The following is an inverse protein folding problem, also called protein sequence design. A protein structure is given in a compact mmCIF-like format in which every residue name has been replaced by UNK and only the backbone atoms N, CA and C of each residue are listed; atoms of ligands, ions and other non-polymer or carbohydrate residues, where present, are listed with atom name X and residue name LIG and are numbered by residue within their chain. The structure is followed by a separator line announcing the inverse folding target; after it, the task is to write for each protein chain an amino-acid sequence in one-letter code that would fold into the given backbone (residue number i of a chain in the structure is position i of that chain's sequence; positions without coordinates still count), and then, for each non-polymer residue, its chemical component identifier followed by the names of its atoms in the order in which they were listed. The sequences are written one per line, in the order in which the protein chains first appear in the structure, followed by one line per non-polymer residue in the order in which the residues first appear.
data_IF_306405129665
#
_entry.id   IF_306405129665
#
_cell.length_a   1.000
_cell.length_b   1.000
_cell.length_c   1.000
_cell.angle_alpha   90.00
_cell.angle_beta   90.00
_cell.angle_gamma   90.00
#
_symmetry.space_group_name_H-M   'P 1'
#
loop_
_entity.id
_entity.type
_entity.pdbx_description
1 polymer ?
#
# COMPACT_ATOMS: atom_id res chain seq x y z
N UNK A 1 -31.40 -24.68 -20.65
CA UNK A 1 -32.31 -25.49 -19.40
C UNK A 1 -32.22 -24.90 -18.08
N UNK A 2 -33.60 -24.10 -17.99
CA UNK A 2 -34.30 -23.33 -17.36
C UNK A 2 -33.86 -24.39 -15.50
N UNK A 3 -33.43 -23.43 -14.42
CA UNK A 3 -33.37 -24.00 -13.46
C UNK A 3 -34.14 -23.01 -12.94
N UNK A 4 -35.06 -22.95 -11.82
CA UNK A 4 -35.46 -21.75 -11.27
C UNK A 4 -35.53 -22.58 -9.64
N UNK A 5 -35.39 -21.77 -8.51
CA UNK A 5 -35.50 -22.39 -6.98
C UNK A 5 -35.23 -21.07 -6.43
N UNK A 6 -36.03 -20.98 -5.74
CA UNK A 6 -36.80 -20.87 -4.51
C UNK A 6 -36.31 -20.44 -3.16
N UNK A 7 -37.40 -19.43 -2.69
CA UNK A 7 -36.92 -18.68 -1.60
C UNK A 7 -36.97 -19.39 -0.39
N UNK A 8 -36.27 -18.58 0.66
CA UNK A 8 -36.91 -19.30 2.05
C UNK A 8 -36.03 -18.16 2.82
N UNK A 9 -37.16 -17.42 3.28
CA UNK A 9 -37.66 -16.28 4.40
C UNK A 9 -37.65 -17.39 5.74
N UNK A 10 -36.60 -16.77 6.80
CA UNK A 10 -36.44 -17.05 8.57
C UNK A 10 -36.52 -15.54 8.92
N UNK A 11 -37.78 -15.74 9.53
CA UNK A 11 -37.65 -14.30 10.82
C UNK A 11 -37.32 -15.21 11.72
N UNK A 12 -36.80 -14.83 12.69
CA UNK A 12 -36.96 -15.02 14.42
C UNK A 12 -36.74 -13.93 15.16
N UNK A 13 -37.89 -13.63 16.25
CA UNK A 13 -38.00 -12.33 17.06
C UNK A 13 -37.57 -12.42 18.40
N UNK A 14 -37.76 -11.54 18.79
CA UNK A 14 -37.00 -10.75 19.69
C UNK A 14 -37.52 -11.22 20.97
N UNK A 15 -36.37 -11.01 21.97
CA UNK A 15 -37.05 -11.07 23.55
C UNK A 15 -35.96 -10.03 24.43
N UNK A 16 -36.41 -9.14 24.66
CA UNK A 16 -36.41 -8.23 25.47
C UNK A 16 -36.87 -8.92 27.01
N UNK A 17 -35.63 -8.07 27.67
CA UNK A 17 -35.76 -8.20 29.60
C UNK A 17 -34.69 -7.03 29.96
N UNK A 18 -35.13 -6.06 30.41
CA UNK A 18 -35.26 -5.34 31.30
C UNK A 18 -35.01 -5.70 33.10
N UNK A 19 -34.37 -5.06 33.75
CA UNK A 19 -33.88 -5.37 34.90
C UNK A 19 -32.96 -3.30 35.33
N UNK A 20 -34.12 -2.80 36.11
CA UNK A 20 -33.42 -1.79 37.10
C UNK A 20 -32.98 -2.26 38.00
N UNK A 21 -31.65 -1.90 38.58
CA UNK A 21 -31.80 -1.59 40.15
C UNK A 21 -30.39 -1.16 40.75
N UNK A 22 -30.32 -0.12 41.45
CA UNK A 22 -29.62 0.42 42.15
C UNK A 22 -28.12 1.08 42.34
N UNK A 23 -27.82 2.35 42.12
CA UNK A 23 -26.91 2.96 42.57
C UNK A 23 -26.27 3.05 43.83
N UNK A 24 -25.26 2.79 43.84
CA UNK A 24 -25.01 3.07 45.37
C UNK A 24 -23.40 4.56 44.86
N UNK A 25 -23.43 6.36 45.29
CA UNK A 25 -22.41 6.91 45.64
C UNK A 25 -21.20 7.21 45.53
N UNK A 26 -20.95 7.76 44.82
CA UNK A 26 -19.68 8.84 44.84
C UNK A 26 -18.29 7.79 45.99
N UNK A 27 -17.31 7.94 44.98
CA UNK A 27 -15.53 7.92 45.56
C UNK A 27 -14.69 8.44 44.43
N UNK A 28 -14.83 9.60 44.62
CA UNK A 28 -13.56 10.05 43.19
C UNK A 28 -12.25 9.71 43.84
N UNK A 29 -11.11 8.78 43.23
CA UNK A 29 -10.18 8.74 43.07
C UNK A 29 -9.49 9.30 42.09
N UNK A 30 -8.29 10.13 42.30
CA UNK A 30 -7.31 11.38 41.70
C UNK A 30 -7.13 10.66 40.21
N UNK A 31 -6.83 12.24 39.95
CA UNK A 31 -6.59 11.79 38.47
C UNK A 31 -5.08 10.86 38.05
N UNK A 32 -5.18 9.94 37.20
CA UNK A 32 -4.36 8.90 36.92
C UNK A 32 -4.41 9.83 35.29
N UNK A 33 -3.02 10.39 34.87
CA UNK A 33 -2.28 10.76 33.69
C UNK A 33 -2.37 9.47 32.88
N UNK A 34 -3.43 9.64 31.53
CA UNK A 34 -3.76 9.10 30.33
C UNK A 34 -2.52 8.76 29.63
N UNK A 35 -1.69 7.67 28.92
CA UNK A 35 -0.76 7.59 28.36
C UNK A 35 -1.38 8.19 26.76
N UNK A 36 -0.56 9.36 26.43
CA UNK A 36 -0.87 10.11 25.58
C UNK A 36 -0.87 8.84 24.64
N UNK A 37 -1.79 8.50 23.77
CA UNK A 37 -2.38 8.31 22.04
C UNK A 37 -1.39 8.29 21.45
N UNK A 38 -0.45 7.38 20.20
CA UNK A 38 -0.18 7.77 19.45
C UNK A 38 -0.43 8.96 18.19
N UNK A 39 0.20 9.71 18.74
CA UNK A 39 -0.15 11.37 18.16
C UNK A 39 -0.31 10.80 16.42
N UNK A 40 -2.15 11.13 15.89
CA UNK A 40 -2.40 11.21 14.34
C UNK A 40 -1.16 11.93 13.83
N UNK A 41 -0.52 11.02 12.76
CA UNK A 41 0.58 11.75 11.85
C UNK A 41 -0.67 12.65 11.65
N UNK A 42 0.20 14.60 11.32
CA UNK A 42 -0.85 15.80 10.86
C UNK A 42 -1.04 15.21 9.25
N UNK A 43 -2.24 15.53 8.61
CA UNK A 43 -2.73 14.98 7.27
C UNK A 43 -1.93 15.55 6.37
N UNK A 44 -1.04 16.80 5.97
CA UNK A 44 -0.10 17.36 5.37
C UNK A 44 0.90 16.56 5.10
N UNK A 45 1.12 15.47 6.54
CA UNK A 45 2.65 14.79 5.87
C UNK A 45 2.33 13.59 5.17
N UNK A 46 0.76 12.88 5.84
CA UNK A 46 -0.01 11.43 5.08
C UNK A 46 0.29 11.98 3.56
N UNK A 47 -0.31 13.35 2.60
CA UNK A 47 -0.16 13.64 2.02
C UNK A 47 0.82 13.30 1.09
N UNK A 48 2.39 14.16 1.44
CA UNK A 48 3.23 13.94 1.48
C UNK A 48 3.74 12.60 0.88
N UNK A 49 3.76 11.68 1.65
CA UNK A 49 3.95 10.38 1.62
C UNK A 49 3.24 9.55 0.63
N UNK A 50 2.46 10.26 -0.09
CA UNK A 50 1.60 9.70 -1.36
C UNK A 50 1.83 9.96 -2.60
N UNK A 51 2.76 11.32 -2.71
CA UNK A 51 3.23 11.42 -3.46
C UNK A 51 4.88 10.60 -3.99
N UNK A 52 4.85 10.58 -5.49
CA UNK A 52 6.15 9.81 -5.62
C UNK A 52 7.57 10.63 -5.56
N UNK A 53 8.64 10.23 -6.50
CA UNK A 53 9.73 11.04 -6.57
C UNK A 53 9.70 12.21 -6.88
N UNK A 54 10.32 13.13 -6.40
CA UNK A 54 10.54 14.74 -7.34
C UNK A 54 10.93 14.42 -8.26
N UNK A 55 10.75 16.20 -9.10
CA UNK A 55 11.43 15.82 -10.62
C UNK A 55 13.03 16.02 -10.38
N UNK A 56 13.28 15.54 -11.22
CA UNK A 56 14.95 15.66 -11.26
C UNK A 56 15.64 14.47 -11.62
N UNK A 57 17.09 14.24 -11.89
CA UNK A 57 17.46 13.11 -12.28
C UNK A 57 17.75 11.61 -11.20
N UNK A 58 17.78 10.66 -11.48
CA UNK A 58 17.77 9.39 -10.63
C UNK A 58 17.80 8.98 -10.47
N UNK A 59 18.99 7.97 -9.52
CA UNK A 59 19.55 6.50 -10.03
C UNK A 59 19.04 5.55 -9.18
N UNK A 60 18.40 4.27 -10.31
CA UNK A 60 17.46 3.15 -9.81
C UNK A 60 18.46 2.33 -9.43
N UNK A 61 18.74 1.10 -9.12
CA UNK A 61 19.59 0.24 -8.61
C UNK A 61 18.40 -0.62 -8.20
N UNK A 62 18.01 -1.69 -9.03
CA UNK A 62 17.12 -3.12 -8.80
C UNK A 62 18.12 -4.12 -8.59
N UNK A 63 17.65 -5.37 -7.41
CA UNK A 63 17.80 -6.21 -7.12
C UNK A 63 16.81 -7.32 -7.07
N UNK A 64 16.84 -8.14 -7.47
CA UNK A 64 15.71 -9.15 -7.67
C UNK A 64 16.17 -10.56 -7.57
N UNK A 65 15.95 -11.48 -6.70
CA UNK A 65 16.28 -13.30 -6.54
C UNK A 65 17.84 -13.19 -6.28
N UNK A 66 18.15 -12.15 -5.84
CA UNK A 66 19.55 -12.03 -5.49
C UNK A 66 20.92 -11.31 -6.59
N UNK A 67 20.30 -10.95 -7.35
CA UNK A 67 20.35 -10.19 -8.49
C UNK A 67 20.54 -8.98 -8.81
N UNK A 68 21.61 -8.04 -8.60
CA UNK A 68 21.91 -7.01 -8.59
C UNK A 68 22.05 -6.48 -10.63
N UNK A 69 21.10 -5.81 -10.53
CA UNK A 69 21.23 -5.15 -12.08
C UNK A 69 21.60 -4.16 -12.23
N UNK A 70 22.48 -3.59 -13.63
CA UNK A 70 23.16 -2.11 -13.51
C UNK A 70 22.36 -1.72 -13.39
N UNK A 71 23.08 -0.12 -12.57
CA UNK A 71 22.06 1.02 -12.45
C UNK A 71 21.59 1.32 -13.66
N UNK A 72 20.32 2.10 -13.63
CA UNK A 72 20.14 2.99 -14.38
C UNK A 72 19.75 4.26 -14.07
N UNK A 73 20.18 5.30 -14.86
CA UNK A 73 19.51 6.91 -14.82
C UNK A 73 17.85 7.22 -15.57
N UNK A 74 17.09 7.72 -14.46
CA UNK A 74 16.37 8.29 -15.06
C UNK A 74 15.66 10.07 -14.55
N UNK A 75 15.16 10.21 -15.69
CA UNK A 75 14.51 11.98 -15.45
C UNK A 75 13.21 11.59 -15.20
N UNK A 76 13.00 12.48 -13.65
CA UNK A 76 11.50 12.70 -13.81
C UNK A 76 11.55 14.24 -14.18
N UNK A 77 10.80 14.76 -15.55
CA UNK A 77 10.67 16.13 -15.48
C UNK A 77 9.76 16.76 -14.58
N UNK A 78 8.62 16.19 -13.92
CA UNK A 78 7.96 16.54 -12.53
C UNK A 78 7.91 15.76 -11.32
N UNK A 79 7.18 16.17 -10.57
CA UNK A 79 6.75 15.22 -9.52
C UNK A 79 6.29 14.27 -10.00
N UNK A 80 6.01 12.71 -9.61
CA UNK A 80 5.30 11.77 -10.47
C UNK A 80 4.54 11.54 -9.21
N UNK A 81 2.64 11.33 -9.28
CA UNK A 81 1.88 11.50 -8.44
C UNK A 81 1.53 9.56 -8.47
N UNK A 82 0.48 9.42 -8.03
CA UNK A 82 0.36 8.27 -7.64
C UNK A 82 -0.75 7.91 -9.24
N UNK A 83 -1.50 8.71 -9.35
CA UNK A 83 -2.14 8.76 -11.28
C UNK A 83 -1.33 8.54 -12.41
N UNK A 84 -0.01 8.97 -12.18
CA UNK A 84 0.62 9.22 -13.04
C UNK A 84 1.67 7.79 -12.81
N UNK A 85 1.70 7.00 -11.97
CA UNK A 85 2.25 5.82 -11.79
C UNK A 85 1.17 4.74 -12.26
N UNK A 86 -0.51 4.83 -11.98
CA UNK A 86 -1.68 4.05 -12.26
C UNK A 86 -1.81 4.30 -13.67
N UNK A 87 -1.59 5.61 -14.58
CA UNK A 87 -1.73 5.47 -16.27
C UNK A 87 -0.36 4.83 -16.67
N UNK A 88 0.79 4.48 -16.15
CA UNK A 88 1.75 3.45 -16.69
C UNK A 88 1.46 2.53 -16.17
N UNK A 89 1.12 1.55 -15.74
CA UNK A 89 0.57 0.50 -15.40
C UNK A 89 -0.15 0.15 -16.21
N UNK A 90 -1.62 0.79 -16.94
CA UNK A 90 -2.42 0.54 -17.43
C UNK A 90 -2.41 0.84 -19.06
N UNK A 91 -1.50 1.45 -19.20
CA UNK A 91 -0.82 1.61 -20.40
C UNK A 91 0.50 0.39 -21.06
N UNK A 92 0.48 -0.64 -19.51
CA UNK A 92 1.55 -1.47 -20.04
C UNK A 92 0.44 -2.85 -19.89
N UNK A 93 -0.72 -2.36 -19.75
CA UNK A 93 -1.82 -3.71 -19.65
C UNK A 93 -2.23 -4.41 -18.75
N UNK A 94 -1.83 -3.69 -17.48
CA UNK A 94 -1.81 -4.21 -16.27
C UNK A 94 -2.91 -3.66 -16.27
N UNK A 95 -4.01 -4.59 -15.18
CA UNK A 95 -5.67 -4.10 -14.76
C UNK A 95 -5.70 -4.71 -13.39
N UNK A 96 -5.78 -3.54 -12.36
CA UNK A 96 -5.37 -4.20 -10.87
C UNK A 96 -6.89 -3.76 -10.12
N UNK A 97 -7.33 -5.35 -9.62
CA UNK A 97 -8.95 -5.31 -9.07
C UNK A 97 -8.53 -4.42 -7.95
N UNK A 98 -7.25 -4.49 -7.12
CA UNK A 98 -7.44 -4.07 -5.71
C UNK A 98 -5.66 -3.15 -6.07
N UNK A 99 -5.86 -2.25 -5.04
CA UNK A 99 -4.50 -1.32 -5.41
C UNK A 99 -4.97 -0.45 -4.14
N UNK A 100 -4.32 -0.55 -2.94
CA UNK A 100 -4.43 0.25 -1.95
C UNK A 100 -3.02 0.71 -1.56
N UNK A 101 -3.14 1.93 -0.92
CA UNK A 101 -1.71 2.28 -0.39
C UNK A 101 -2.26 3.70 0.88
N UNK A 102 -1.09 3.58 1.92
CA UNK A 102 -1.44 3.85 2.81
C UNK A 102 0.52 3.91 3.61
N UNK A 103 0.19 5.37 4.14
CA UNK A 103 1.00 6.34 4.60
C UNK A 103 1.87 6.03 5.85
N UNK A 104 2.92 5.86 5.56
CA UNK A 104 3.62 5.27 7.08
C UNK A 104 4.16 6.67 7.58
N UNK A 105 5.07 6.69 9.01
CA UNK A 105 6.02 7.60 9.89
C UNK A 105 7.43 6.88 8.50
N UNK A 106 7.85 7.89 7.52
CA UNK A 106 9.14 7.57 6.78
C UNK A 106 8.69 6.87 5.67
N UNK A 107 7.24 6.85 5.17
CA UNK A 107 7.35 6.23 3.80
C UNK A 107 5.99 5.62 3.47
N UNK A 108 5.79 4.41 3.00
CA UNK A 108 4.61 4.36 2.81
C UNK A 108 4.27 2.28 2.18
N UNK A 109 3.46 2.19 2.47
CA UNK A 109 3.23 0.66 2.23
C UNK A 109 2.09 0.47 0.91
N UNK A 110 1.86 -0.34 0.67
CA UNK A 110 0.90 -0.52 -0.71
C UNK A 110 0.13 -2.31 -0.86
N UNK A 111 -0.54 -2.38 -1.33
CA UNK A 111 -1.03 -3.32 -2.04
C UNK A 111 -1.71 -3.59 -2.59
N UNK A 112 -1.42 -4.96 -3.93
CA UNK A 112 -1.82 -4.50 -4.97
C UNK A 112 -2.44 -6.38 -5.71
N UNK A 113 -3.48 -6.29 -6.31
CA UNK A 113 -4.34 -7.29 -6.89
C UNK A 113 -4.33 -7.24 -8.41
N UNK A 114 -3.35 -7.73 -9.46
CA UNK A 114 -3.53 -7.25 -10.23
C UNK A 114 -3.60 -8.27 -12.23
N UNK A 115 -3.91 -7.79 -12.88
CA UNK A 115 -4.04 -9.38 -13.97
C UNK A 115 -2.88 -8.72 -15.37
N UNK A 116 -2.41 -9.82 -15.48
CA UNK A 116 -1.81 -8.86 -16.88
C UNK A 116 -1.85 -10.22 -17.50
N UNK A 117 -2.78 -10.13 -18.80
CA UNK A 117 -3.53 -11.68 -19.79
C UNK A 117 -4.18 -12.72 -18.57
N UNK A 118 -3.78 -13.67 -18.66
CA UNK A 118 -4.35 -14.98 -17.48
C UNK A 118 -3.33 -15.26 -16.35
N UNK A 119 -2.41 -13.72 -16.25
CA UNK A 119 -1.73 -13.86 -14.82
C UNK A 119 -2.05 -13.14 -14.05
N UNK A 120 -2.73 -13.57 -12.86
CA UNK A 120 -3.01 -12.74 -11.72
C UNK A 120 -1.60 -12.59 -10.93
N UNK A 121 -1.60 -11.30 -10.67
CA UNK A 121 -0.23 -10.87 -10.00
C UNK A 121 -0.67 -10.08 -8.65
N UNK A 122 -0.33 -10.81 -7.52
CA UNK A 122 -0.79 -10.07 -6.00
C UNK A 122 0.98 -9.52 -5.40
N UNK A 123 1.01 -8.57 -5.06
CA UNK A 123 1.79 -7.87 -4.50
C UNK A 123 1.72 -7.22 -3.66
N UNK A 124 2.74 -7.07 -2.62
CA UNK A 124 3.04 -6.14 -0.96
C UNK A 124 4.34 -5.14 -1.72
N UNK A 125 4.28 -3.82 -1.44
CA UNK A 125 5.16 -2.88 -1.31
C UNK A 125 5.67 -2.28 0.02
N UNK A 126 6.50 -2.18 0.44
CA UNK A 126 7.24 -1.13 1.59
C UNK A 126 8.20 -0.36 1.01
N UNK A 127 8.50 1.32 1.16
CA UNK A 127 8.83 2.27 0.34
C UNK A 127 8.94 2.85 1.83
N UNK A 128 10.19 2.96 2.25
CA UNK A 128 11.26 3.66 3.24
C UNK A 128 11.95 4.86 2.63
N UNK A 129 12.22 5.95 3.25
CA UNK A 129 12.86 6.80 2.50
C UNK A 129 12.36 8.17 2.11
N UNK A 130 12.93 9.27 1.46
CA UNK A 130 12.27 10.27 1.19
C UNK A 130 12.47 10.55 -0.02
N UNK A 131 11.00 10.61 -1.06
CA UNK A 131 11.28 11.06 -2.04
C UNK A 131 11.37 12.05 -2.80
N UNK A 132 12.36 13.10 -1.79
CA UNK A 132 13.34 14.00 -2.34
C UNK A 132 14.52 14.18 -2.66
N UNK A 133 15.37 12.57 -1.86
CA UNK A 133 16.43 12.64 -2.19
C UNK A 133 17.04 11.02 -1.99
N UNK A 134 16.31 10.07 -1.32
CA UNK A 134 16.98 8.65 -1.84
C UNK A 134 15.30 7.74 -0.96
N UNK A 135 15.06 7.01 -1.32
CA UNK A 135 14.33 5.87 -0.89
C UNK A 135 14.38 4.64 -1.22
N UNK A 136 14.20 3.38 -0.36
CA UNK A 136 14.08 2.37 -1.06
C UNK A 136 13.05 1.79 -0.75
N UNK A 137 12.54 0.75 -1.78
CA UNK A 137 11.37 0.32 -2.32
C UNK A 137 11.41 -1.33 -2.53
N UNK A 138 10.36 -1.65 -1.21
CA UNK A 138 10.69 -3.71 -1.61
C UNK A 138 9.58 -3.74 -2.43
N UNK A 139 9.31 -4.75 -3.02
CA UNK A 139 7.97 -5.34 -3.58
C UNK A 139 8.38 -7.16 -3.46
N UNK A 140 7.02 -7.76 -2.90
CA UNK A 140 7.39 -9.07 -2.33
C UNK A 140 5.97 -9.40 -3.42
N UNK A 141 5.98 -9.86 -4.56
CA UNK A 141 5.24 -10.28 -5.07
C UNK A 141 4.90 -12.11 -5.59
N UNK A 142 3.60 -12.43 -5.37
CA UNK A 142 3.45 -13.39 -6.35
C UNK A 142 2.25 -13.95 -7.17
N UNK A 143 3.16 -14.90 -8.44
CA UNK A 143 2.35 -14.78 -9.64
C UNK A 143 1.20 -16.21 -9.69
N UNK A 144 0.03 -16.32 -10.55
CA UNK A 144 -0.78 -17.45 -10.80
C UNK A 144 -1.68 -17.40 -12.00
N UNK A 145 -0.90 -18.17 -12.61
CA UNK A 145 -0.28 -19.23 -12.53
C UNK A 145 1.50 -18.52 -12.50
N UNK A 146 1.97 -18.97 -11.73
CA UNK A 146 3.48 -19.08 -11.81
C UNK A 146 4.46 -20.02 -13.01
N UNK A 147 5.23 -18.57 -12.99
CA UNK A 147 6.17 -18.99 -14.52
C UNK A 147 7.09 -20.37 -13.99
N UNK A 148 7.36 -21.53 -15.06
CA UNK A 148 8.10 -22.01 -15.04
C UNK A 148 9.74 -21.48 -14.66
N UNK A 149 10.18 -22.46 -13.44
CA UNK A 149 11.87 -21.90 -13.06
C UNK A 149 11.86 -20.56 -12.59
N UNK A 150 10.71 -19.65 -12.22
CA UNK A 150 10.85 -18.86 -11.44
C UNK A 150 10.97 -18.90 -10.23
N UNK A 151 11.27 -18.23 -9.17
CA UNK A 151 11.32 -17.85 -7.83
C UNK A 151 9.74 -17.21 -7.65
N UNK A 152 8.86 -17.98 -6.17
CA UNK A 152 7.45 -17.54 -6.43
C UNK A 152 6.73 -17.83 -5.27
N UNK A 153 6.76 -17.01 -3.86
CA UNK A 153 7.23 -15.74 -4.59
C UNK A 153 8.11 -15.13 -4.81
N UNK A 154 8.32 -13.51 -5.60
CA UNK A 154 9.52 -13.14 -5.32
C UNK A 154 9.89 -11.85 -4.67
N UNK A 155 10.95 -11.57 -4.38
CA UNK A 155 11.32 -10.43 -3.60
C UNK A 155 12.52 -9.41 -4.47
N UNK A 156 11.91 -8.09 -4.48
CA UNK A 156 12.89 -6.99 -5.45
C UNK A 156 12.90 -5.68 -4.76
N UNK A 157 14.10 -5.74 -4.65
CA UNK A 157 14.37 -4.27 -4.06
C UNK A 157 14.74 -3.43 -4.93
N UNK A 158 14.23 -2.00 -4.81
CA UNK A 158 14.55 -0.94 -5.59
C UNK A 158 15.13 0.03 -4.70
N UNK A 159 16.48 0.60 -5.26
CA UNK A 159 17.23 1.75 -4.39
C UNK A 159 17.00 2.99 -5.70
N UNK A 160 16.75 3.85 -4.99
CA UNK A 160 16.72 5.48 -5.93
C UNK A 160 17.75 6.41 -4.86
N UNK A 161 17.86 7.03 -5.69
CA UNK A 161 19.26 8.11 -5.46
C UNK A 161 19.15 9.22 -6.16
N UNK A 162 18.69 10.72 -5.53
CA UNK A 162 18.13 11.43 -6.55
C UNK A 162 19.78 12.48 -6.89
N UNK A 163 20.32 12.40 -8.06
CA UNK A 163 21.53 12.89 -8.16
C UNK A 163 21.68 14.78 -8.74
N UNK A 164 20.14 15.13 -8.85
CA UNK A 164 20.34 16.78 -9.07
C UNK A 164 19.13 16.90 -9.71
N UNK A 165 19.54 17.63 -11.07
CA UNK A 165 18.63 18.07 -12.15
C UNK A 165 18.68 17.39 -12.93
N UNK A 166 17.43 17.75 -14.27
CA UNK A 166 17.74 16.84 -15.52
C UNK A 166 18.49 18.09 -16.27
N UNK A 167 19.34 17.28 -16.75
CA UNK A 167 20.02 18.22 -17.93
C UNK A 167 19.51 18.16 -18.77
N UNK A 168 19.04 19.21 -19.71
CA UNK A 168 18.49 19.38 -21.17
C UNK A 168 19.62 18.55 -22.04
#
# INVERSE_FOLDING_TARGET
MKFAIAAATAALLLTACGGAETAPTAETPAAGEAPAGPTAASEPAMAAALTGPSAGKWRSTTTSAGMTMPPMEICYDKQMSMEDAQAIQQSAGVNCSENTYNATAGGMTGHSVCKMGDTTITSDMKVVGDFTSAYTMEINSSMDPAPPGMTNPSVTTIKMERLGDCTP
#
